data_IF_342907650836
#
_entry.id   IF_342907650836
#
_cell.length_a   1.000
_cell.length_b   1.000
_cell.length_c   1.000
_cell.angle_alpha   90.00
_cell.angle_beta   90.00
_cell.angle_gamma   90.00
#
_symmetry.space_group_name_H-M   'P 1'
#
loop_
_entity.id
_entity.type
_entity.pdbx_description
1 polymer ?
#
# COMPACT_ATOMS: atom_id res chain seq x y z
N UNK A 1 -8.04 3.91 -25.69
CA UNK A 1 -7.55 3.28 -24.79
C UNK A 1 -6.96 4.74 -23.93
N UNK A 2 -7.38 4.70 -22.36
CA UNK A 2 -6.46 5.84 -21.86
C UNK A 2 -5.96 4.83 -20.68
N UNK A 3 -4.31 5.62 -20.92
CA UNK A 3 -3.36 5.44 -19.47
C UNK A 3 -2.51 6.56 -19.08
N UNK A 4 -3.62 6.89 -17.87
CA UNK A 4 -3.46 8.21 -17.30
C UNK A 4 -2.87 8.03 -15.79
N UNK A 5 -2.07 6.97 -15.30
CA UNK A 5 -1.32 6.42 -14.54
C UNK A 5 -2.04 6.20 -13.56
N UNK A 6 -1.43 5.94 -11.92
CA UNK A 6 -2.46 5.18 -10.85
C UNK A 6 -2.55 5.97 -9.50
N UNK A 7 -3.63 5.42 -8.71
CA UNK A 7 -4.01 6.11 -7.63
C UNK A 7 -3.81 5.36 -6.59
N UNK A 8 -3.20 5.60 -5.35
CA UNK A 8 -3.35 4.88 -4.29
C UNK A 8 -4.89 4.22 -3.78
N UNK A 9 -4.93 3.08 -3.94
CA UNK A 9 -6.43 2.22 -3.24
C UNK A 9 -6.30 2.56 -1.61
N UNK A 10 -6.68 2.91 -0.90
CA UNK A 10 -6.84 3.20 0.48
C UNK A 10 -8.19 3.35 1.24
N UNK A 11 -9.23 2.76 0.61
CA UNK A 11 -10.62 3.07 1.01
C UNK A 11 -10.92 2.45 2.51
N UNK A 12 -10.60 0.95 3.23
CA UNK A 12 -9.97 0.31 4.02
C UNK A 12 -9.57 0.86 5.88
N UNK A 13 -8.76 2.35 5.26
CA UNK A 13 -7.52 2.43 6.16
C UNK A 13 -8.22 3.02 7.23
N UNK A 14 -9.23 4.30 6.87
CA UNK A 14 -10.01 5.07 7.94
C UNK A 14 -10.53 4.07 8.90
N UNK A 15 -11.38 3.30 8.15
CA UNK A 15 -12.23 2.45 9.17
C UNK A 15 -11.73 1.53 9.97
N UNK A 16 -10.33 1.01 9.24
CA UNK A 16 -9.71 0.04 10.41
C UNK A 16 -9.08 0.81 11.31
N UNK A 17 -8.49 2.41 11.27
CA UNK A 17 -7.83 2.90 11.92
C UNK A 17 -8.60 3.14 13.42
N UNK A 18 -10.05 3.49 13.16
CA UNK A 18 -11.18 3.91 13.82
C UNK A 18 -11.88 2.83 14.17
N UNK A 19 -11.71 1.46 14.20
CA UNK A 19 -12.02 0.31 14.67
C UNK A 19 -10.73 0.03 15.41
N UNK A 20 -9.12 1.00 15.92
CA UNK A 20 -8.49 0.23 16.36
C UNK A 20 -7.30 -0.85 16.11
N UNK A 21 -7.33 -0.88 14.98
CA UNK A 21 -6.83 -2.31 14.38
C UNK A 21 -5.33 -1.48 14.33
N UNK A 22 -4.03 -1.93 14.19
CA UNK A 22 -3.10 -2.13 13.78
C UNK A 22 -3.18 -2.15 12.19
N UNK A 23 -3.03 -0.68 11.40
CA UNK A 23 -2.50 -0.96 10.06
C UNK A 23 -1.54 -0.35 9.34
N UNK A 24 -0.81 -0.90 8.52
CA UNK A 24 0.60 -0.54 7.57
C UNK A 24 0.02 -0.39 5.91
N UNK A 25 0.66 0.41 5.37
CA UNK A 25 0.26 0.31 4.17
C UNK A 25 1.59 0.28 3.07
N UNK A 26 1.42 -0.71 2.36
CA UNK A 26 2.30 -1.12 1.58
C UNK A 26 2.18 -0.79 0.12
N UNK A 27 3.13 -0.93 -1.17
CA UNK A 27 3.19 -1.30 -2.80
C UNK A 27 2.58 0.02 -2.87
N UNK A 28 1.31 -0.54 -3.76
CA UNK A 28 0.37 0.61 -4.83
C UNK A 28 -0.69 0.96 -3.32
N UNK A 29 -0.94 0.90 -2.73
CA UNK A 29 -1.66 1.19 -1.19
C UNK A 29 -0.81 2.47 -0.57
N UNK A 30 0.43 1.97 -0.56
CA UNK A 30 1.29 3.60 0.19
C UNK A 30 1.28 4.13 -1.33
N UNK A 31 1.90 4.12 -2.32
CA UNK A 31 2.33 5.12 -3.66
C UNK A 31 1.87 4.47 -4.56
N UNK A 32 1.34 5.09 -5.43
CA UNK A 32 0.65 4.40 -7.06
C UNK A 32 1.54 5.22 -8.05
N UNK A 33 2.32 4.43 -8.54
CA UNK A 33 3.61 4.84 -9.91
C UNK A 33 4.09 3.55 -10.82
N UNK A 34 4.40 3.85 -11.32
CA UNK A 34 4.56 2.89 -12.80
C UNK A 34 5.66 2.01 -12.02
N UNK A 35 5.58 0.39 -12.45
CA UNK A 35 6.54 -0.31 -12.28
C UNK A 35 7.17 -0.41 -10.95
N UNK A 36 5.99 -0.86 -9.78
CA UNK A 36 5.68 -0.53 -8.36
C UNK A 36 6.54 -1.77 -7.98
N UNK A 37 6.75 -3.18 -8.46
CA UNK A 37 6.23 -4.45 -8.04
C UNK A 37 7.55 -4.98 -7.04
N UNK A 38 8.78 -4.45 -7.34
CA UNK A 38 10.38 -4.66 -6.59
C UNK A 38 10.02 -3.91 -5.05
N UNK A 39 9.54 -2.54 -5.64
CA UNK A 39 9.47 -1.86 -4.44
C UNK A 39 7.94 -2.50 -3.07
N UNK A 40 7.06 -3.00 -3.72
CA UNK A 40 5.58 -3.21 -3.40
C UNK A 40 6.15 -4.77 -2.60
N UNK A 41 7.33 -5.45 -2.83
CA UNK A 41 7.88 -6.68 -2.86
C UNK A 41 8.69 -6.42 -1.26
N UNK A 42 9.98 -5.34 -1.54
CA UNK A 42 10.67 -5.31 -0.35
C UNK A 42 9.98 -4.22 0.60
N UNK A 43 9.29 -3.25 0.45
CA UNK A 43 8.44 -2.92 1.50
C UNK A 43 7.84 -4.04 1.99
N UNK A 44 6.47 -4.94 1.86
CA UNK A 44 6.24 -5.91 2.60
C UNK A 44 7.22 -6.86 3.39
N UNK A 45 8.35 -7.56 2.35
CA UNK A 45 9.06 -8.36 2.82
C UNK A 45 9.98 -7.78 4.34
N UNK A 46 10.16 -6.20 4.44
CA UNK A 46 10.88 -5.42 5.81
C UNK A 46 9.54 -5.44 6.77
N UNK A 47 8.42 -5.36 6.54
CA UNK A 47 6.89 -4.78 7.10
C UNK A 47 7.74 -6.29 8.24
N UNK A 48 6.92 -7.54 7.19
CA UNK A 48 6.78 -9.14 7.80
C UNK A 48 8.35 -9.26 8.74
N UNK A 49 9.76 -8.23 8.40
CA UNK A 49 10.83 -8.92 9.26
C UNK A 49 10.42 -8.47 10.91
N UNK A 50 9.81 -7.27 10.68
CA UNK A 50 9.48 -6.30 11.77
C UNK A 50 8.28 -6.37 12.77
N UNK A 51 7.47 -7.17 12.51
CA UNK A 51 6.26 -7.78 13.07
C UNK A 51 7.18 -8.91 14.26
#
# INVERSE_FOLDING_TARGET
>A
MICAGQEPQRELEAGLREAGLAVSLIGGADVAVELDAKRAIDQGTRLAAAL
#
